data_IF_088422812794
#
_entry.id   IF_088422812794
#
_cell.length_a   1.000
_cell.length_b   1.000
_cell.length_c   1.000
_cell.angle_alpha   90.00
_cell.angle_beta   90.00
_cell.angle_gamma   90.00
#
_symmetry.space_group_name_H-M   'P 1'
#
loop_
_entity.id
_entity.type
_entity.pdbx_description
1 polymer ?
#
# COMPACT_ATOMS: atom_id res chain seq x y z
N UNK A 1 17.32 -33.42 -18.79
CA UNK A 1 17.50 -32.50 -17.65
C UNK A 1 18.42 -31.23 -18.33
N UNK A 2 17.84 -31.04 -19.77
CA UNK A 2 18.91 -30.35 -20.50
C UNK A 2 20.61 -30.54 -20.09
N UNK A 3 20.71 -31.76 -20.74
CA UNK A 3 22.53 -32.43 -20.10
C UNK A 3 23.07 -32.73 -21.31
N UNK A 4 24.32 -31.88 -21.25
CA UNK A 4 25.05 -32.39 -22.44
C UNK A 4 26.05 -33.71 -21.75
N UNK A 5 26.15 -34.64 -22.10
CA UNK A 5 26.91 -35.37 -21.60
C UNK A 5 27.89 -35.59 -22.32
N UNK A 6 29.04 -36.18 -21.63
CA UNK A 6 30.69 -36.89 -22.00
C UNK A 6 30.86 -37.94 -21.36
N UNK A 7 31.44 -38.98 -22.31
CA UNK A 7 31.94 -39.95 -21.24
C UNK A 7 33.26 -39.35 -20.43
N UNK A 8 33.06 -40.11 -19.10
CA UNK A 8 33.86 -39.80 -17.88
C UNK A 8 34.67 -40.77 -17.45
N UNK A 9 35.25 -40.82 -16.51
CA UNK A 9 36.28 -41.89 -16.15
C UNK A 9 35.59 -43.20 -15.12
N UNK A 10 35.98 -44.33 -15.74
CA UNK A 10 35.39 -45.70 -14.66
C UNK A 10 33.62 -45.78 -15.10
N UNK A 11 33.20 -45.56 -16.50
CA UNK A 11 32.56 -45.84 -16.87
C UNK A 11 31.42 -44.94 -16.87
N UNK A 12 31.60 -43.76 -16.32
CA UNK A 12 30.32 -42.76 -15.93
C UNK A 12 30.24 -42.00 -16.57
N UNK A 13 28.96 -41.51 -16.91
CA UNK A 13 28.87 -40.41 -17.73
C UNK A 13 28.94 -38.81 -17.17
N UNK A 14 29.40 -37.94 -17.56
CA UNK A 14 29.49 -35.88 -16.89
C UNK A 14 28.63 -35.56 -17.48
N UNK A 15 28.35 -34.42 -16.84
CA UNK A 15 27.88 -33.15 -17.75
C UNK A 15 27.45 -32.01 -16.86
N UNK A 16 28.04 -30.67 -17.20
CA UNK A 16 27.85 -29.60 -16.36
C UNK A 16 26.51 -29.46 -16.14
N UNK A 17 26.67 -28.75 -15.03
CA UNK A 17 24.92 -28.78 -14.39
C UNK A 17 24.50 -27.60 -14.83
N UNK A 18 23.70 -27.45 -15.76
CA UNK A 18 22.56 -26.14 -16.12
C UNK A 18 21.41 -25.83 -14.71
N UNK A 19 20.75 -24.44 -15.00
CA UNK A 19 19.66 -24.57 -13.68
C UNK A 19 18.78 -25.29 -13.53
N UNK A 20 18.20 -26.06 -14.51
CA UNK A 20 17.16 -26.82 -14.57
C UNK A 20 17.73 -28.08 -13.38
N UNK A 21 19.06 -28.49 -14.17
CA UNK A 21 19.62 -29.75 -13.24
C UNK A 21 19.78 -29.53 -11.66
N UNK A 22 20.16 -28.46 -11.56
CA UNK A 22 20.35 -27.67 -10.45
C UNK A 22 19.28 -27.76 -9.22
N UNK A 23 18.07 -27.05 -9.59
CA UNK A 23 16.87 -27.21 -9.25
C UNK A 23 16.21 -28.48 -8.90
N UNK A 24 16.46 -29.59 -10.19
CA UNK A 24 16.00 -30.83 -10.05
C UNK A 24 16.64 -31.39 -8.77
N UNK A 25 17.87 -31.22 -9.01
CA UNK A 25 18.70 -32.25 -7.01
C UNK A 25 18.33 -31.41 -6.08
N UNK A 26 18.33 -30.15 -6.21
CA UNK A 26 17.39 -29.12 -4.59
C UNK A 26 16.17 -29.71 -4.72
N UNK A 27 15.21 -29.71 -5.08
CA UNK A 27 13.96 -30.60 -5.03
C UNK A 27 13.52 -32.25 -4.97
N UNK A 28 14.29 -32.84 -5.67
CA UNK A 28 13.67 -33.83 -5.51
C UNK A 28 14.69 -35.21 -5.46
N UNK A 29 16.06 -34.42 -4.72
CA UNK A 29 17.22 -35.03 -4.04
C UNK A 29 17.41 -36.30 -3.83
N UNK A 30 16.25 -37.27 -3.70
CA UNK A 30 16.72 -38.69 -3.27
C UNK A 30 16.16 -39.17 -4.72
N UNK A 31 15.48 -38.52 -5.79
CA UNK A 31 14.89 -38.82 -6.81
C UNK A 31 15.60 -39.46 -7.72
N UNK A 32 16.70 -38.45 -8.26
CA UNK A 32 17.99 -38.36 -9.04
C UNK A 32 18.97 -39.10 -8.84
N UNK A 33 19.38 -39.60 -7.36
CA UNK A 33 20.36 -40.37 -6.65
C UNK A 33 19.70 -41.75 -7.02
N UNK A 34 18.63 -42.08 -6.75
CA UNK A 34 18.30 -43.32 -7.21
C UNK A 34 18.12 -43.63 -8.37
N UNK A 35 18.73 -43.10 -9.18
CA UNK A 35 18.69 -43.53 -10.44
C UNK A 35 20.00 -43.51 -10.99
N UNK A 36 21.17 -42.89 -10.31
CA UNK A 36 22.61 -42.86 -10.40
C UNK A 36 23.01 -41.54 -10.74
N UNK A 37 22.22 -40.33 -10.84
CA UNK A 37 22.60 -39.59 -11.08
C UNK A 37 22.71 -38.79 -9.45
N UNK A 38 24.14 -38.17 -9.58
CA UNK A 38 24.71 -37.43 -8.10
C UNK A 38 25.03 -35.62 -8.98
N UNK A 39 24.79 -34.74 -8.46
CA UNK A 39 25.40 -33.13 -8.54
C UNK A 39 26.83 -33.15 -7.40
N UNK A 40 27.73 -33.13 -7.99
CA UNK A 40 29.52 -32.50 -6.78
C UNK A 40 29.79 -31.07 -7.82
N UNK A 41 29.58 -30.42 -7.08
CA UNK A 41 29.89 -28.78 -6.97
C UNK A 41 28.51 -28.62 -8.41
N UNK A 42 29.46 -28.41 -9.94
CA UNK A 42 29.12 -27.63 -10.88
C UNK A 42 29.05 -28.96 -11.69
N UNK A 43 29.27 -30.25 -11.30
CA UNK A 43 28.96 -31.38 -12.51
C UNK A 43 27.88 -32.07 -12.05
N UNK A 44 27.04 -32.85 -12.99
CA UNK A 44 26.09 -33.90 -13.01
C UNK A 44 27.34 -35.47 -13.10
N UNK A 45 27.37 -36.11 -12.40
CA UNK A 45 27.66 -37.22 -12.59
C UNK A 45 26.21 -38.68 -13.17
N UNK A 46 26.71 -39.49 -13.69
CA UNK A 46 25.15 -40.61 -13.94
C UNK A 46 26.28 -42.23 -13.89
N UNK A 47 25.73 -42.62 -13.47
CA UNK A 47 25.93 -44.37 -13.02
C UNK A 47 25.03 -44.94 -13.64
N UNK A 48 25.60 -45.24 -15.06
CA UNK A 48 24.53 -45.84 -15.69
C UNK A 48 24.75 -47.66 -14.93
N UNK A 49 25.19 -48.33 -14.28
CA UNK A 49 24.79 -49.42 -13.61
C UNK A 49 23.70 -49.43 -12.88
N UNK A 50 23.36 -48.50 -12.15
CA UNK A 50 22.03 -47.69 -11.16
C UNK A 50 21.24 -47.32 -11.94
N UNK A 51 21.21 -47.00 -13.31
CA UNK A 51 20.23 -46.33 -14.11
C UNK A 51 18.76 -47.38 -13.96
N UNK A 52 17.63 -46.95 -14.01
CA UNK A 52 16.48 -47.95 -14.02
C UNK A 52 16.47 -48.10 -15.39
N UNK A 53 16.02 -48.70 -15.96
CA UNK A 53 15.33 -49.28 -17.03
C UNK A 53 14.92 -48.14 -18.18
N UNK A 54 14.72 -47.93 -19.68
CA UNK A 54 14.41 -46.81 -20.17
C UNK A 54 12.86 -46.18 -20.26
N UNK A 55 11.96 -47.11 -20.40
CA UNK A 55 10.66 -46.09 -19.79
C UNK A 55 10.52 -45.79 -18.41
N UNK A 56 11.07 -46.33 -17.36
CA UNK A 56 11.11 -46.05 -16.08
C UNK A 56 11.85 -44.36 -15.91
N UNK A 57 13.34 -44.46 -16.50
CA UNK A 57 13.98 -43.29 -16.51
C UNK A 57 13.32 -42.35 -17.40
N UNK A 58 12.88 -42.29 -18.60
CA UNK A 58 12.02 -41.42 -18.63
C UNK A 58 11.11 -40.92 -18.61
N UNK A 59 10.12 -41.32 -17.87
CA UNK A 59 9.23 -40.69 -16.70
C UNK A 59 9.83 -40.22 -15.79
N UNK A 60 11.05 -40.43 -15.17
CA UNK A 60 11.35 -39.90 -14.08
C UNK A 60 11.92 -38.78 -14.41
N UNK A 61 12.82 -38.63 -15.39
CA UNK A 61 13.24 -37.31 -15.99
C UNK A 61 12.47 -36.18 -16.23
N UNK A 62 11.41 -36.68 -17.04
CA UNK A 62 10.22 -35.64 -17.60
C UNK A 62 9.74 -35.15 -16.49
N UNK A 63 9.80 -35.59 -15.04
CA UNK A 63 8.64 -35.47 -13.90
C UNK A 63 9.36 -34.24 -13.04
N UNK A 64 10.94 -34.71 -13.20
CA UNK A 64 12.12 -33.84 -12.73
C UNK A 64 12.39 -32.11 -13.18
N UNK A 65 12.16 -32.52 -14.86
CA UNK A 65 12.22 -31.40 -15.70
C UNK A 65 11.29 -30.35 -15.51
N UNK A 66 9.92 -31.20 -15.41
CA UNK A 66 8.85 -30.49 -15.29
C UNK A 66 8.73 -29.53 -14.16
N UNK A 67 9.19 -30.22 -13.10
CA UNK A 67 9.63 -29.40 -11.41
C UNK A 67 10.31 -28.53 -11.39
N UNK A 68 11.04 -29.21 -12.00
CA UNK A 68 12.29 -27.66 -12.40
C UNK A 68 12.31 -26.43 -12.52
N UNK A 69 11.35 -26.69 -13.91
CA UNK A 69 10.97 -25.60 -14.67
C UNK A 69 9.97 -24.25 -13.80
N UNK A 70 8.85 -25.24 -13.40
CA UNK A 70 8.19 -24.65 -12.70
C UNK A 70 8.52 -23.70 -11.22
N UNK A 71 9.47 -24.50 -10.53
CA UNK A 71 10.08 -23.85 -9.65
C UNK A 71 11.20 -23.04 -10.24
N UNK A 72 11.41 -23.35 -11.17
CA UNK A 72 12.62 -21.98 -11.71
C UNK A 72 11.87 -20.52 -12.08
N UNK A 73 10.62 -20.95 -12.97
CA UNK A 73 9.41 -19.69 -13.29
C UNK A 73 8.84 -19.03 -11.75
N UNK A 74 8.26 -19.72 -11.10
CA UNK A 74 8.16 -19.49 -9.49
C UNK A 74 9.02 -18.63 -8.87
N UNK A 75 10.41 -18.94 -8.62
CA UNK A 75 11.53 -17.87 -8.61
C UNK A 75 11.77 -16.92 -8.99
N UNK A 76 12.08 -16.45 -10.61
CA UNK A 76 11.90 -15.84 -11.08
C UNK A 76 10.63 -14.91 -11.07
N UNK A 77 9.40 -14.72 -10.63
CA UNK A 77 8.48 -14.44 -10.33
C UNK A 77 8.15 -13.66 -8.96
N UNK A 78 8.88 -14.47 -7.87
CA UNK A 78 8.84 -13.87 -6.39
C UNK A 78 9.99 -12.94 -6.59
N UNK A 79 11.35 -13.30 -7.71
CA UNK A 79 12.23 -11.91 -7.83
C UNK A 79 11.65 -11.05 -8.15
N UNK A 80 11.41 -11.12 -9.43
CA UNK A 80 10.51 -9.54 -9.50
C UNK A 80 9.45 -8.91 -9.07
N UNK A 81 8.80 -9.90 -8.16
CA UNK A 81 7.96 -8.92 -6.99
C UNK A 81 8.60 -8.45 -6.02
N UNK A 82 9.95 -8.69 -5.64
CA UNK A 82 10.72 -7.95 -4.37
C UNK A 82 11.61 -7.16 -5.08
N UNK A 83 12.00 -7.24 -6.73
CA UNK A 83 12.52 -5.86 -6.92
C UNK A 83 11.74 -4.70 -6.76
N UNK A 84 12.82 -3.57 -6.41
CA UNK A 84 12.20 -2.77 -5.68
C UNK A 84 11.67 -1.98 -7.36
N UNK A 85 11.41 -0.97 -7.40
CA UNK A 85 10.38 0.01 -8.45
C UNK A 85 11.34 1.12 -8.50
N UNK A 86 11.71 1.63 -9.95
CA UNK A 86 12.99 2.37 -10.37
C UNK A 86 12.40 3.89 -9.10
N UNK A 87 13.53 4.49 -8.95
CA UNK A 87 13.84 5.77 -8.10
C UNK A 87 12.59 6.84 -8.91
N UNK A 88 12.68 6.59 -9.89
CA UNK A 88 11.72 8.23 -10.52
C UNK A 88 10.31 7.76 -10.41
N UNK A 89 9.82 6.63 -10.49
CA UNK A 89 8.55 6.37 -9.66
C UNK A 89 8.69 5.98 -7.84
N UNK A 90 9.49 5.73 -7.86
CA UNK A 90 9.52 6.01 -6.14
C UNK A 90 9.25 8.00 -5.58
N UNK A 91 10.23 8.39 -6.60
CA UNK A 91 10.39 10.01 -6.10
C UNK A 91 8.65 10.43 -6.84
N UNK A 92 8.16 10.03 -7.38
CA UNK A 92 6.54 10.15 -8.08
C UNK A 92 5.78 9.96 -7.17
N UNK A 93 5.39 8.97 -6.50
CA UNK A 93 4.42 8.13 -5.72
C UNK A 93 4.95 8.43 -3.73
N UNK A 94 6.29 8.91 -3.56
CA UNK A 94 6.62 9.39 -2.37
C UNK A 94 5.99 11.09 -2.06
N UNK A 95 6.52 12.00 -3.48
CA UNK A 95 5.74 13.27 -3.59
C UNK A 95 4.10 13.19 -3.09
N UNK A 96 3.87 12.68 -3.94
CA UNK A 96 1.80 12.68 -4.28
C UNK A 96 1.42 11.97 -2.30
N UNK A 97 2.15 10.92 -1.55
CA UNK A 97 2.33 11.31 -0.89
C UNK A 97 2.33 12.34 0.26
N UNK A 98 3.03 12.71 0.54
CA UNK A 98 3.47 13.60 1.17
C UNK A 98 2.96 15.08 1.05
N UNK A 99 2.53 15.31 0.06
CA UNK A 99 1.99 16.56 -0.61
C UNK A 99 -0.23 16.19 0.42
N UNK A 100 -0.51 15.04 -0.20
CA UNK A 100 -1.67 14.52 0.38
C UNK A 100 -1.73 14.44 1.68
N UNK A 101 -0.93 13.72 2.38
CA UNK A 101 -0.61 13.55 4.15
C UNK A 101 -0.88 15.20 4.74
N UNK A 102 0.35 16.27 3.97
CA UNK A 102 -0.13 17.54 4.13
C UNK A 102 -1.12 18.37 4.23
N UNK A 103 -2.20 17.87 2.94
CA UNK A 103 -3.13 19.01 2.39
C UNK A 103 -4.26 18.23 3.58
N UNK A 104 -4.43 17.08 2.98
CA UNK A 104 -5.53 15.79 3.58
C UNK A 104 -5.63 14.61 4.50
N UNK A 105 -4.28 14.64 5.01
CA UNK A 105 -4.06 13.55 5.68
C UNK A 105 -4.99 12.98 6.69
N UNK A 106 -6.20 13.86 6.94
CA UNK A 106 -7.71 13.16 7.46
C UNK A 106 -7.90 12.12 6.84
N UNK A 107 -8.04 12.32 5.66
CA UNK A 107 -8.37 10.77 4.33
C UNK A 107 -7.91 9.82 4.48
N UNK A 108 -6.51 9.42 4.54
CA UNK A 108 -6.14 8.22 5.34
C UNK A 108 -6.94 7.38 6.50
N UNK A 109 -7.34 8.35 7.57
CA UNK A 109 -8.25 8.00 8.92
C UNK A 109 -7.12 6.65 9.71
N UNK A 110 -7.40 5.83 9.78
CA UNK A 110 -6.51 4.74 10.52
C UNK A 110 -4.90 4.54 9.56
N UNK A 111 -5.13 4.21 8.19
CA UNK A 111 -4.33 3.97 7.35
C UNK A 111 -2.37 5.41 7.13
N UNK A 112 -2.75 6.51 7.93
CA UNK A 112 -2.04 7.43 7.86
C UNK A 112 -0.67 6.57 8.48
N UNK A 113 -0.25 6.32 9.66
CA UNK A 113 0.95 5.79 9.52
C UNK A 113 2.02 4.98 8.40
N UNK A 114 0.80 4.17 7.79
CA UNK A 114 1.14 3.39 7.10
C UNK A 114 1.48 3.87 5.71
N UNK A 115 0.92 5.00 5.15
CA UNK A 115 1.06 5.98 4.09
C UNK A 115 2.45 6.92 4.39
N UNK A 116 2.61 7.10 6.01
CA UNK A 116 3.84 7.81 6.16
C UNK A 116 5.11 6.86 6.19
N UNK A 117 4.72 5.58 6.18
CA UNK A 117 5.74 4.66 6.13
C UNK A 117 5.95 4.80 4.74
N UNK A 118 5.14 4.74 3.09
CA UNK A 118 5.78 4.54 2.36
C UNK A 118 6.03 5.98 1.65
N UNK A 119 5.88 7.08 2.43
CA UNK A 119 6.17 8.43 2.18
C UNK A 119 7.34 8.21 2.12
N UNK A 120 8.39 7.53 3.56
CA UNK A 120 9.60 7.70 3.80
C UNK A 120 10.38 6.58 3.76
N UNK A 121 9.79 5.86 3.06
CA UNK A 121 10.58 4.24 2.54
C UNK A 121 11.77 4.39 1.82
N UNK A 122 13.52 3.85 1.92
CA UNK A 122 14.14 3.88 1.25
C UNK A 122 13.75 3.20 -0.47
N UNK A 123 12.92 2.19 -0.42
CA UNK A 123 11.92 0.98 -1.61
C UNK A 123 11.40 0.76 -1.53
N UNK A 124 10.62 0.68 -2.39
CA UNK A 124 8.95 -0.08 -2.55
C UNK A 124 9.23 -1.47 -3.88
N UNK A 125 8.52 -2.64 -3.14
CA UNK A 125 8.37 -3.53 -3.81
C UNK A 125 6.91 -2.95 -4.73
N UNK A 126 6.96 -3.21 -6.17
CA UNK A 126 5.73 -3.40 -6.91
C UNK A 126 4.70 -3.49 -6.66
N UNK A 127 4.27 -4.35 -5.05
CA UNK A 127 3.35 -4.82 -4.72
C UNK A 127 2.53 -3.45 -3.53
N UNK A 128 3.68 -3.24 -3.10
CA UNK A 128 3.74 -1.80 -1.94
C UNK A 128 3.52 -0.28 -2.73
N UNK A 129 4.14 -0.43 -4.19
CA UNK A 129 4.15 0.67 -4.63
C UNK A 129 2.46 0.69 -5.42
N UNK A 130 2.02 -0.04 -5.81
CA UNK A 130 0.71 -0.65 -5.93
C UNK A 130 -0.60 -0.29 -4.79
N UNK A 131 -0.05 -0.78 -3.83
CA UNK A 131 -0.74 -0.36 -2.83
C UNK A 131 -0.87 1.06 -2.55
N UNK A 132 0.31 1.83 -2.07
CA UNK A 132 0.30 3.30 -2.23
C UNK A 132 -0.23 3.95 -3.02
N UNK A 133 -0.51 3.24 -4.32
CA UNK A 133 -1.36 4.06 -5.10
C UNK A 133 -2.87 4.23 -4.91
N UNK A 134 -3.27 2.77 -4.40
CA UNK A 134 -4.59 2.49 -4.37
C UNK A 134 -4.95 3.41 -2.63
N UNK A 135 -4.62 3.39 -1.95
CA UNK A 135 -4.46 4.27 -0.42
C UNK A 135 -4.40 6.06 -1.14
N UNK A 136 -3.70 6.43 -2.05
CA UNK A 136 -4.21 7.82 -2.55
C UNK A 136 -5.68 7.36 -3.33
N UNK A 137 -6.31 6.43 -4.23
CA UNK A 137 -7.33 6.68 -5.38
C UNK A 137 -8.22 6.53 -3.99
N UNK A 138 -8.55 6.07 -2.66
CA UNK A 138 -9.31 5.83 -1.26
C UNK A 138 -9.48 7.24 -0.83
N UNK A 139 -8.31 7.92 -0.38
CA UNK A 139 -8.28 9.25 0.03
C UNK A 139 -8.94 9.93 -0.61
N UNK A 140 -8.94 10.31 -1.91
CA UNK A 140 -9.30 11.20 -3.11
C UNK A 140 -10.77 11.24 -3.21
N UNK A 141 -11.71 9.63 -2.81
CA UNK A 141 -13.16 8.80 -2.54
C UNK A 141 -13.45 9.93 -1.64
N UNK A 142 -12.65 9.50 -0.65
CA UNK A 142 -12.95 10.35 0.32
C UNK A 142 -13.59 11.72 0.55
N UNK A 143 -12.43 12.41 0.14
CA UNK A 143 -12.61 13.86 -0.09
C UNK A 143 -13.48 14.16 -1.11
N UNK A 144 -13.78 13.23 -1.85
CA UNK A 144 -14.76 13.59 -2.92
C UNK A 144 -16.36 13.47 -2.33
N UNK A 145 -16.19 12.34 -1.66
CA UNK A 145 -17.55 12.03 -0.45
C UNK A 145 -17.89 13.22 0.47
N UNK A 146 -17.03 14.00 0.82
CA UNK A 146 -17.07 15.25 1.97
C UNK A 146 -17.65 16.13 1.37
N UNK A 147 -16.97 16.50 -0.06
CA UNK A 147 -17.52 17.87 -0.90
C UNK A 147 -18.53 17.72 -1.51
N UNK A 148 -19.24 16.61 -2.04
CA UNK A 148 -20.67 15.90 -2.43
C UNK A 148 -21.52 16.08 -0.56
N UNK A 149 -21.21 15.98 0.12
CA UNK A 149 -22.27 16.10 1.45
C UNK A 149 -21.85 17.80 1.36
N UNK A 150 -21.13 18.21 1.44
CA UNK A 150 -20.70 19.92 1.76
C UNK A 150 -21.34 20.56 0.73
N UNK A 151 -21.81 20.28 -0.90
CA UNK A 151 -22.77 20.48 -1.21
C UNK A 151 -24.17 20.68 -1.15
N UNK A 152 -24.38 19.36 -0.24
CA UNK A 152 -25.87 19.53 -0.47
C UNK A 152 -26.53 20.62 0.53
N UNK A 153 -27.78 20.77 0.60
CA UNK A 153 -28.33 22.31 1.68
C UNK A 153 -28.00 21.79 2.55
N UNK A 154 -27.68 22.30 3.94
CA UNK A 154 -27.37 22.48 5.46
C UNK A 154 -28.60 22.85 5.69
N UNK A 155 -29.04 22.81 7.23
CA UNK A 155 -30.03 23.31 7.93
C UNK A 155 -30.80 24.52 7.56
N UNK A 156 -32.39 24.87 7.46
CA UNK A 156 -32.21 26.09 7.06
C UNK A 156 -32.06 27.37 7.69
N UNK A 157 -32.16 26.93 9.20
CA UNK A 157 -31.69 28.16 10.27
C UNK A 157 -29.81 28.35 10.65
N UNK A 158 -28.76 27.22 9.96
CA UNK A 158 -27.45 27.72 10.14
C UNK A 158 -27.30 27.97 8.30
N UNK A 159 -27.99 27.52 7.50
CA UNK A 159 -27.98 28.61 6.25
C UNK A 159 -28.21 30.10 6.38
N UNK A 160 -29.31 30.68 6.80
CA UNK A 160 -29.38 31.60 7.03
C UNK A 160 -28.61 32.57 7.53
N UNK A 161 -28.35 31.88 8.90
CA UNK A 161 -27.15 32.49 9.32
C UNK A 161 -25.80 32.61 9.05
N UNK A 162 -25.31 31.95 8.12
CA UNK A 162 -24.16 31.90 7.12
C UNK A 162 -24.11 32.77 5.79
N UNK A 163 -25.46 33.31 5.58
CA UNK A 163 -25.49 34.60 4.56
C UNK A 163 -24.28 35.57 4.68
N UNK A 164 -24.03 35.96 6.09
CA UNK A 164 -23.18 37.06 6.10
C UNK A 164 -22.08 36.64 5.88
N UNK A 165 -20.75 37.45 5.31
CA UNK A 165 -19.54 36.97 5.10
C UNK A 165 -18.70 37.10 6.26
N UNK A 166 -19.00 37.85 7.70
CA UNK A 166 -18.23 38.21 8.27
C UNK A 166 -18.49 37.25 9.45
N UNK A 167 -19.49 36.28 9.52
CA UNK A 167 -20.09 35.39 10.43
C UNK A 167 -19.32 34.08 9.73
N UNK A 168 -18.95 34.29 8.04
CA UNK A 168 -18.20 32.63 7.52
C UNK A 168 -16.73 32.67 7.83
N UNK A 169 -16.22 34.08 7.66
CA UNK A 169 -14.73 34.33 8.16
C UNK A 169 -14.93 33.97 9.88
N UNK A 170 -15.67 33.91 10.84
CA UNK A 170 -15.50 33.85 12.13
C UNK A 170 -15.79 32.21 11.89
N UNK A 171 -16.62 30.99 11.27
CA UNK A 171 -17.03 29.93 10.84
C UNK A 171 -15.61 29.55 10.63
N UNK A 172 -14.95 29.93 9.93
CA UNK A 172 -14.01 29.17 9.04
C UNK A 172 -12.52 29.48 9.87
N UNK A 173 -12.66 30.73 11.17
CA UNK A 173 -11.27 30.85 12.34
C UNK A 173 -12.16 29.48 13.02
N UNK A 174 -13.16 29.45 13.59
CA UNK A 174 -13.36 28.21 14.21
C UNK A 174 -13.10 27.13 13.54
N UNK A 175 -13.12 26.06 12.69
CA UNK A 175 -12.50 25.33 12.04
C UNK A 175 -11.47 24.86 12.09
N UNK A 176 -10.92 26.01 11.90
CA UNK A 176 -8.91 26.29 12.10
C UNK A 176 -8.45 26.05 13.19
N UNK A 177 -9.29 26.49 14.52
CA UNK A 177 -9.03 26.32 16.02
C UNK A 177 -9.44 24.76 16.41
N UNK A 178 -10.23 24.31 15.99
CA UNK A 178 -10.86 22.97 16.35
C UNK A 178 -9.88 21.88 15.40
N UNK A 179 -9.44 22.33 14.14
CA UNK A 179 -8.54 21.64 13.40
C UNK A 179 -7.34 21.52 14.21
N UNK A 180 -6.77 22.37 14.75
CA UNK A 180 -5.12 23.04 15.51
C UNK A 180 -5.43 21.94 16.68
N UNK A 181 -6.75 21.87 17.17
CA UNK A 181 -6.93 20.98 18.60
C UNK A 181 -7.13 18.93 18.27
N UNK A 182 -7.06 18.94 16.71
CA UNK A 182 -7.31 17.48 16.42
C UNK A 182 -6.28 17.20 15.60
N UNK A 183 -5.61 17.05 16.81
CA UNK A 183 -3.74 16.70 16.23
C UNK A 183 -3.55 14.88 15.81
N UNK A 184 -4.61 13.99 16.71
CA UNK A 184 -4.75 13.13 16.57
C UNK A 184 -5.43 12.83 15.61
N UNK A 185 -6.74 13.30 14.76
CA UNK A 185 -7.45 13.40 13.97
C UNK A 185 -8.65 13.20 14.52
N UNK A 186 -9.28 12.66 15.61
CA UNK A 186 -10.27 11.85 16.16
C UNK A 186 -9.87 10.08 16.15
N UNK A 187 -8.74 9.92 16.30
CA UNK A 187 -8.39 8.14 16.09
C UNK A 187 -8.35 7.96 17.69
N UNK A 188 -8.63 8.98 18.80
CA UNK A 188 -8.57 8.83 20.12
C UNK A 188 -9.68 9.64 20.89
N UNK A 189 -10.16 8.93 21.80
CA UNK A 189 -11.15 9.54 22.13
C UNK A 189 -10.92 10.43 23.79
N UNK A 190 -9.88 11.78 23.16
CA UNK A 190 -9.44 12.58 23.97
C UNK A 190 -10.68 13.81 24.59
N UNK A 191 -11.83 13.67 23.58
CA UNK A 191 -12.77 15.00 24.02
C UNK A 191 -12.36 16.06 23.13
N UNK A 192 -11.10 15.93 22.60
CA UNK A 192 -10.66 17.60 22.07
C UNK A 192 -10.47 17.68 20.48
N UNK A 193 -10.69 18.68 19.99
CA UNK A 193 -11.00 18.57 18.58
C UNK A 193 -12.49 18.34 17.87
N UNK A 194 -12.17 17.65 16.76
CA UNK A 194 -13.25 17.26 16.64
C UNK A 194 -13.60 15.93 16.52
N UNK A 195 -15.14 15.36 16.28
CA UNK A 195 -15.30 13.66 16.55
C UNK A 195 -14.99 13.57 15.46
N UNK A 196 -15.24 11.90 15.77
CA UNK A 196 -15.18 11.38 14.88
C UNK A 196 -15.95 11.22 13.09
N UNK A 197 -16.98 11.55 13.66
CA UNK A 197 -17.88 11.74 12.10
C UNK A 197 -17.87 13.48 11.96
N UNK A 198 -17.27 14.33 12.55
CA UNK A 198 -17.28 15.72 12.36
C UNK A 198 -15.97 15.80 11.36
N UNK A 199 -14.67 15.31 12.33
CA UNK A 199 -13.36 15.11 11.57
C UNK A 199 -13.07 15.86 9.83
N UNK A 200 -13.90 14.18 9.20
CA UNK A 200 -13.51 14.83 7.44
C UNK A 200 -14.09 16.25 7.66
N UNK A 201 -14.98 16.55 7.87
CA UNK A 201 -15.90 17.78 7.11
C UNK A 201 -15.27 19.09 7.72
N UNK A 202 -14.89 18.76 9.34
CA UNK A 202 -14.56 20.41 9.45
C UNK A 202 -12.71 20.23 9.44
N UNK A 203 -12.03 19.23 9.14
CA UNK A 203 -11.00 19.33 8.68
C UNK A 203 -11.08 19.94 6.75
N UNK A 204 -12.01 19.48 6.22
CA UNK A 204 -12.17 19.80 4.75
C UNK A 204 -12.40 21.82 4.84
N UNK A 205 -13.33 21.85 5.62
CA UNK A 205 -13.89 23.32 5.62
C UNK A 205 -12.65 24.07 5.97
N UNK A 206 -11.77 23.84 7.45
CA UNK A 206 -10.66 24.31 7.84
C UNK A 206 -9.40 24.68 6.49
N UNK A 207 -9.71 23.81 5.80
CA UNK A 207 -8.65 23.64 4.62
C UNK A 207 -9.16 25.06 3.35
N UNK A 208 -10.45 25.09 3.40
CA UNK A 208 -10.57 26.71 2.47
C UNK A 208 -10.00 27.81 2.89
N UNK A 209 -9.95 28.36 1.60
CA UNK A 209 -9.48 29.88 1.59
C UNK A 209 -10.62 30.49 2.36
N UNK A 210 -12.28 30.44 1.89
CA UNK A 210 -12.70 30.98 2.60
C UNK A 210 -14.00 30.12 1.80
N UNK A 211 -15.18 30.15 2.52
CA UNK A 211 -16.43 29.50 3.12
C UNK A 211 -17.51 30.10 2.15
N UNK A 212 -18.55 29.65 1.26
CA UNK A 212 -19.46 29.67 0.79
C UNK A 212 -20.75 29.67 1.91
N UNK A 213 -22.01 30.27 1.33
CA UNK A 213 -23.19 30.21 2.52
C UNK A 213 -23.57 28.82 2.69
N UNK A 214 -23.35 27.36 1.58
CA UNK A 214 -23.63 26.10 1.90
C UNK A 214 -22.67 25.58 2.89
N UNK A 215 -21.25 26.13 2.87
CA UNK A 215 -20.26 25.47 3.75
C UNK A 215 -20.09 26.01 4.98
N UNK A 216 -20.77 27.46 4.95
CA UNK A 216 -20.73 28.26 6.58
C UNK A 216 -21.71 27.64 7.10
N UNK A 217 -22.98 27.25 6.39
CA UNK A 217 -24.29 26.36 7.21
C UNK A 217 -23.69 25.23 7.67
N UNK A 218 -23.16 24.06 7.04
CA UNK A 218 -22.26 23.10 7.81
C UNK A 218 -21.07 23.34 8.66
N UNK A 219 -20.52 24.17 8.47
CA UNK A 219 -19.51 24.50 9.30
C UNK A 219 -20.31 24.92 10.67
N UNK A 220 -21.24 26.28 10.57
CA UNK A 220 -22.10 26.50 12.02
C UNK A 220 -22.88 25.28 12.63
N UNK A 221 -22.97 24.33 11.67
CA UNK A 221 -23.87 22.94 12.72
C UNK A 221 -22.48 21.95 13.44
N UNK A 222 -21.77 22.05 12.24
CA UNK A 222 -20.48 21.59 13.17
C UNK A 222 -20.15 21.84 14.33
N UNK A 223 -19.54 23.28 14.31
CA UNK A 223 -18.78 24.24 15.16
C UNK A 223 -19.77 24.16 16.89
N UNK A 224 -21.12 24.31 16.28
CA UNK A 224 -22.04 24.20 17.28
C UNK A 224 -22.16 23.57 18.22
N UNK A 225 -21.73 21.99 17.55
CA UNK A 225 -21.42 20.39 18.45
C UNK A 225 -20.12 20.61 19.75
N UNK A 226 -19.45 21.59 19.40
CA UNK A 226 -18.28 21.78 19.60
C UNK A 226 -17.33 22.82 20.54
N UNK A 227 -18.69 23.94 20.44
CA UNK A 227 -18.80 25.28 20.73
C UNK A 227 -17.76 25.40 22.19
N UNK A 228 -17.72 24.56 22.89
CA UNK A 228 -17.16 24.89 24.44
C UNK A 228 -15.94 24.67 24.29
N UNK A 229 -15.24 23.88 23.11
CA UNK A 229 -13.80 24.54 23.42
C UNK A 229 -12.96 25.54 22.82
N UNK A 230 -14.13 26.31 22.00
CA UNK A 230 -13.59 27.27 21.43
C UNK A 230 -13.38 28.80 22.49
N UNK A 231 -12.35 29.47 22.19
CA UNK A 231 -12.11 30.91 22.67
C UNK A 231 -13.32 31.75 23.24
N UNK A 232 -13.36 32.51 24.34
CA UNK A 232 -14.90 32.74 24.49
C UNK A 232 -15.26 33.84 23.63
N UNK A 233 -14.28 34.39 22.89
CA UNK A 233 -14.59 35.78 21.88
C UNK A 233 -15.14 35.27 20.91
N UNK A 234 -14.37 34.17 20.42
CA UNK A 234 -14.87 33.56 19.18
C UNK A 234 -16.34 33.19 19.15
N UNK A 235 -16.54 32.98 20.22
CA UNK A 235 -17.62 32.07 20.84
C UNK A 235 -19.21 33.16 20.78
N UNK A 236 -18.40 34.22 21.43
CA UNK A 236 -19.31 35.52 20.98
C UNK A 236 -19.45 35.90 20.29
N UNK A 237 -18.80 36.06 18.81
CA UNK A 237 -19.24 36.39 17.84
C UNK A 237 -19.52 35.66 17.12
N UNK A 238 -19.36 34.62 17.44
CA UNK A 238 -20.57 33.52 16.77
C UNK A 238 -21.83 33.33 17.00
N UNK A 239 -22.80 33.86 18.14
CA UNK A 239 -23.30 33.74 18.81
C UNK A 239 -24.14 32.74 19.74
N UNK A 240 -22.98 31.41 20.42
CA UNK A 240 -23.04 30.00 20.87
C UNK A 240 -23.29 30.16 22.20
#
# INVERSE_FOLDING_TARGET
MDLAWREGPAGRWIADATPLAKVSFERTCRGPRQAGLTLIGDTVNWDLSKAPAEPRLSFLLRGWERMAAEEIVARAEREALRRPVDTDTLSRIQTELKEQLARNGWAFRSKRPLVEEFAHAASLTPGQHRFARALLGEARDVIAAVDRRLAEPAAQEDLAAARDPDHRADLLEACRYLTSLDGDRAHDANSMGWSAVASPAGHRLAGREELTALEGGHARGLVHAHRRQLPAELRGRLGF
#
